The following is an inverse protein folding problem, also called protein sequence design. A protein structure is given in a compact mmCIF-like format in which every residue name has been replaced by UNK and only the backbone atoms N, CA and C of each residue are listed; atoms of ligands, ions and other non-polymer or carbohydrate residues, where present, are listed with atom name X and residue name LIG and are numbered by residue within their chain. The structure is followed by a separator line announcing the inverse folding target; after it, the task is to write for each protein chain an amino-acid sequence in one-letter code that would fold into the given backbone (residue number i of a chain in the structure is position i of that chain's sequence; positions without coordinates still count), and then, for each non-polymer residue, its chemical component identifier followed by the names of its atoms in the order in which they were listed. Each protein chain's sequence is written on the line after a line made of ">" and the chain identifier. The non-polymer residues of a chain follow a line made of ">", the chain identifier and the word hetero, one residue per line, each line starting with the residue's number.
data_IF_636406349974
#
_entry.id   IF_636406349974
#
_cell.length_a   1.000
_cell.length_b   1.000
_cell.length_c   1.000
_cell.angle_alpha   90.00
_cell.angle_beta   90.00
_cell.angle_gamma   90.00
#
_symmetry.space_group_name_H-M   'P 1'
#
loop_
_entity.id
_entity.type
_entity.pdbx_description
1 polymer ?
#
# COMPACT_ATOMS: atom_id res chain seq x y z
N UNK A 1 -6.08 -0.18 -3.58
CA UNK A 1 -6.96 0.14 -4.88
C UNK A 1 -6.99 1.61 -5.61
N UNK A 2 -5.49 1.81 -5.63
CA UNK A 2 -5.33 2.30 -6.90
C UNK A 2 -4.42 1.97 -8.01
N UNK A 3 -4.30 0.62 -7.95
CA UNK A 3 -3.10 -0.11 -8.72
C UNK A 3 -4.30 -0.13 -9.80
N UNK A 4 -5.46 0.05 -10.68
CA UNK A 4 -5.95 -0.24 -11.52
C UNK A 4 -6.23 0.89 -12.54
N UNK A 5 -5.58 2.27 -12.22
CA UNK A 5 -5.86 3.48 -13.30
C UNK A 5 -5.25 3.31 -14.30
N UNK A 6 -5.89 2.33 -15.01
CA UNK A 6 -5.55 2.76 -16.53
C UNK A 6 -5.31 3.49 -17.15
N UNK A 7 -4.58 4.05 -18.24
CA UNK A 7 -4.45 4.78 -19.74
C UNK A 7 -6.28 5.59 -19.69
N UNK A 8 -7.22 4.44 -19.83
CA UNK A 8 -8.63 4.79 -20.55
C UNK A 8 -9.30 5.25 -19.13
N UNK A 9 -8.87 5.25 -17.96
CA UNK A 9 -9.67 5.95 -16.62
C UNK A 9 -9.29 7.38 -16.58
N UNK A 10 -7.63 7.76 -17.26
CA UNK A 10 -7.23 8.88 -16.82
C UNK A 10 -7.84 9.66 -18.39
N UNK A 11 -8.14 8.76 -19.26
CA UNK A 11 -8.77 9.50 -20.63
C UNK A 11 -10.08 9.40 -20.42
N UNK A 12 -10.82 8.88 -19.90
CA UNK A 12 -12.48 9.13 -19.04
C UNK A 12 -12.31 10.41 -17.96
N UNK A 13 -11.65 10.68 -17.21
CA UNK A 13 -11.36 11.53 -16.48
C UNK A 13 -11.34 12.95 -17.14
N UNK A 14 -10.21 12.91 -17.74
CA UNK A 14 -9.93 13.91 -19.18
C UNK A 14 -11.22 14.39 -19.36
N UNK A 15 -11.61 13.47 -20.25
CA UNK A 15 -13.04 13.92 -20.85
C UNK A 15 -14.12 14.21 -20.38
N UNK A 16 -14.08 14.26 -18.79
CA UNK A 16 -15.28 14.53 -17.76
C UNK A 16 -15.02 15.68 -17.95
N UNK A 17 -13.66 16.30 -16.93
CA UNK A 17 -12.77 17.24 -17.36
C UNK A 17 -13.08 18.66 -18.11
N UNK A 18 -13.19 18.03 -19.67
CA UNK A 18 -13.31 18.66 -20.66
C UNK A 18 -14.77 18.99 -21.23
N UNK A 19 -15.83 18.43 -20.25
CA UNK A 19 -16.97 18.88 -20.56
C UNK A 19 -17.21 19.53 -19.39
N UNK A 20 -16.89 19.31 -18.13
CA UNK A 20 -17.46 20.36 -16.82
C UNK A 20 -16.81 21.59 -16.76
N UNK A 21 -15.52 21.17 -16.87
CA UNK A 21 -14.67 22.44 -16.76
C UNK A 21 -14.69 23.86 -17.83
N UNK A 22 -14.20 22.77 -19.33
CA UNK A 22 -14.58 23.61 -20.29
C UNK A 22 -12.74 23.28 -21.20
N UNK A 23 -12.69 22.55 -22.61
CA UNK A 23 -11.19 22.71 -23.30
C UNK A 23 -10.38 23.51 -22.65
N UNK A 24 -11.01 24.87 -22.82
CA UNK A 24 -9.80 25.73 -22.79
C UNK A 24 -9.52 26.37 -21.53
N UNK A 25 -10.57 26.08 -20.45
CA UNK A 25 -10.38 26.11 -19.02
C UNK A 25 -9.19 24.88 -17.94
N UNK A 26 -9.63 23.49 -18.44
CA UNK A 26 -8.95 22.63 -18.05
C UNK A 26 -6.94 23.10 -18.11
N UNK A 27 -6.42 23.70 -19.33
CA UNK A 27 -5.39 23.57 -19.58
C UNK A 27 -4.81 24.95 -18.67
N UNK A 28 -5.35 25.76 -18.23
CA UNK A 28 -5.64 27.17 -17.31
C UNK A 28 -5.49 26.50 -15.64
N UNK A 29 -6.48 25.77 -15.24
CA UNK A 29 -6.12 25.18 -13.77
C UNK A 29 -5.18 24.20 -13.49
N UNK A 30 -4.97 23.77 -14.72
CA UNK A 30 -3.95 22.80 -14.25
C UNK A 30 -2.47 23.93 -13.72
N UNK A 31 -2.01 25.05 -14.75
CA UNK A 31 -1.16 26.01 -15.21
C UNK A 31 -1.68 26.70 -13.48
N UNK A 32 -2.31 27.49 -13.15
CA UNK A 32 -2.15 27.70 -11.90
C UNK A 32 -2.05 26.65 -10.70
N UNK A 33 -2.50 25.73 -10.72
CA UNK A 33 -2.19 24.53 -9.85
C UNK A 33 -0.80 24.13 -9.48
N UNK A 34 0.08 23.72 -10.76
CA UNK A 34 1.21 23.49 -10.73
C UNK A 34 2.28 24.73 -10.70
N UNK A 35 1.76 25.94 -10.97
CA UNK A 35 2.81 26.99 -11.05
C UNK A 35 2.84 27.16 -9.30
N UNK A 36 1.56 27.11 -8.43
CA UNK A 36 1.85 26.66 -6.64
C UNK A 36 2.53 26.20 -6.12
N UNK A 37 2.08 24.66 -6.77
CA UNK A 37 3.03 23.70 -6.47
C UNK A 37 4.79 24.14 -6.46
N UNK A 38 5.06 24.87 -7.84
CA UNK A 38 6.55 24.66 -8.01
C UNK A 38 6.67 25.83 -7.59
N UNK A 39 5.77 27.04 -7.00
CA UNK A 39 6.43 27.93 -5.74
C UNK A 39 6.89 27.38 -4.42
N UNK A 40 5.56 26.77 -4.29
CA UNK A 40 6.15 25.72 -2.96
C UNK A 40 7.52 24.98 -3.11
N UNK A 41 7.57 24.16 -4.03
CA UNK A 41 8.86 23.30 -4.21
C UNK A 41 10.17 24.33 -4.24
N UNK A 42 9.83 25.33 -4.71
CA UNK A 42 11.21 26.07 -5.07
C UNK A 42 11.49 26.90 -3.34
N UNK A 43 10.23 27.11 -2.69
CA UNK A 43 10.95 27.63 -1.34
C UNK A 43 11.14 26.99 -0.91
N UNK A 44 10.67 25.36 -0.74
CA UNK A 44 11.33 24.31 0.09
C UNK A 44 12.94 24.09 0.04
N UNK A 45 12.96 24.44 -1.28
CA UNK A 45 14.70 23.68 -1.86
C UNK A 45 15.63 25.01 -1.41
N UNK A 46 14.74 26.57 -0.90
CA UNK A 46 15.72 27.31 -0.85
C UNK A 46 15.77 27.42 0.59
N UNK A 47 15.13 27.19 1.40
CA UNK A 47 14.97 27.09 2.80
C UNK A 47 16.15 25.59 2.62
N UNK A 48 15.99 25.37 2.66
CA UNK A 48 17.04 23.76 2.08
C UNK A 48 18.30 23.92 1.84
N UNK A 49 18.34 24.78 0.67
CA UNK A 49 19.93 25.01 0.51
C UNK A 49 20.06 26.42 1.28
N UNK A 50 19.66 27.33 1.81
CA UNK A 50 20.10 28.15 3.04
C UNK A 50 20.88 27.47 4.19
N UNK A 51 19.71 26.79 4.62
CA UNK A 51 20.22 25.73 5.99
C UNK A 51 21.32 24.70 5.71
N UNK A 52 21.43 23.86 4.42
CA UNK A 52 22.75 22.99 4.12
C UNK A 52 23.84 23.97 3.95
N UNK A 53 24.06 25.02 3.91
CA UNK A 53 25.02 26.31 3.66
C UNK A 53 25.49 26.73 4.39
N UNK A 54 24.31 27.06 5.93
CA UNK A 54 25.16 27.58 7.08
C UNK A 54 25.22 26.66 8.35
N UNK A 55 24.03 26.40 8.62
CA UNK A 55 23.67 25.19 10.53
C UNK A 55 22.52 24.40 10.43
N UNK A 56 22.54 23.07 10.29
CA UNK A 56 22.04 21.60 10.89
C UNK A 56 20.74 21.72 10.41
N UNK A 57 20.81 20.57 9.07
CA UNK A 57 19.90 19.71 9.08
C UNK A 57 20.05 18.64 10.06
N UNK A 58 20.71 18.68 11.13
CA UNK A 58 20.22 17.90 12.30
C UNK A 58 19.24 18.68 13.15
N UNK A 59 18.81 19.63 12.74
CA UNK A 59 17.74 20.56 13.74
C UNK A 59 16.34 20.22 13.14
N UNK A 60 16.57 20.44 12.30
CA UNK A 60 15.21 20.33 11.17
C UNK A 60 14.86 18.71 11.19
N UNK A 61 15.91 17.77 11.54
CA UNK A 61 15.08 16.25 11.38
C UNK A 61 14.50 16.39 13.33
N UNK A 62 15.15 17.27 13.80
CA UNK A 62 14.78 16.99 15.22
C UNK A 62 13.47 17.39 15.86
N UNK A 63 13.16 18.62 15.19
CA UNK A 63 11.81 19.47 15.18
C UNK A 63 10.98 18.68 14.34
N UNK A 64 11.01 18.03 13.49
CA UNK A 64 10.52 17.26 12.70
C UNK A 64 9.96 15.76 13.09
N UNK A 65 10.67 15.28 13.81
CA UNK A 65 10.98 13.92 15.27
C UNK A 65 10.32 14.17 16.09
N UNK A 66 10.24 15.58 16.62
CA UNK A 66 9.87 16.49 18.10
C UNK A 66 8.28 16.66 17.76
N UNK A 67 8.52 17.19 16.83
CA UNK A 67 6.91 17.30 16.20
C UNK A 67 5.80 15.54 15.76
N UNK A 68 6.40 15.24 15.32
CA UNK A 68 5.98 13.79 15.21
C UNK A 68 5.99 12.65 16.31
N UNK A 69 6.48 13.04 17.03
CA UNK A 69 6.74 12.59 18.51
C UNK A 69 5.51 13.24 19.39
N UNK A 70 5.39 14.60 19.36
CA UNK A 70 4.59 14.88 19.93
C UNK A 70 3.09 14.72 19.68
N UNK A 71 3.24 14.93 18.18
CA UNK A 71 1.91 13.85 17.45
C UNK A 71 1.60 12.32 18.03
N UNK A 72 2.72 11.63 17.80
CA UNK A 72 2.53 10.41 17.97
C UNK A 72 2.16 10.09 20.06
N UNK A 73 2.66 10.88 20.49
CA UNK A 73 2.22 10.97 22.43
C UNK A 73 1.11 11.60 22.36
N UNK A 74 0.33 12.05 21.91
CA UNK A 74 -1.14 12.45 22.33
C UNK A 74 -2.13 12.10 21.92
N UNK A 75 -1.85 10.98 21.14
CA UNK A 75 -3.25 10.14 20.24
C UNK A 75 -3.32 9.08 21.71
N UNK A 76 -5.03 8.60 21.42
CA UNK A 76 -5.67 7.89 21.84
C UNK A 76 -4.43 6.14 21.86
N UNK A 77 -5.01 5.57 23.22
CA UNK A 77 -4.20 4.57 23.25
C UNK A 77 -4.39 3.25 21.79
N UNK A 78 -5.56 3.41 21.49
CA UNK A 78 -6.21 2.57 19.74
C UNK A 78 -5.02 2.88 18.63
N UNK A 79 -4.71 4.19 18.64
CA UNK A 79 -3.26 4.72 17.15
C UNK A 79 -2.10 4.23 17.86
N UNK A 80 -1.83 3.75 18.84
CA UNK A 80 -0.50 3.60 19.49
C UNK A 80 -0.25 2.00 19.19
N UNK A 81 -1.09 1.45 19.78
CA UNK A 81 -1.46 -0.08 19.30
C UNK A 81 -1.89 -0.57 17.32
N UNK A 82 -2.39 0.75 16.82
CA UNK A 82 -2.36 0.51 15.22
C UNK A 82 -1.57 0.52 14.84
N UNK A 83 -0.30 1.35 15.61
CA UNK A 83 1.28 1.62 14.52
C UNK A 83 1.91 0.84 15.03
N UNK A 84 1.76 0.22 16.42
CA UNK A 84 2.70 -1.22 17.04
C UNK A 84 2.20 -2.02 15.40
N UNK A 85 1.18 -2.47 15.48
CA UNK A 85 0.85 -3.47 14.10
C UNK A 85 0.87 -2.64 12.54
N UNK A 86 1.14 -1.82 12.50
CA UNK A 86 1.95 -1.41 11.04
C UNK A 86 3.43 -1.62 11.07
N UNK A 87 3.47 -1.36 12.41
CA UNK A 87 5.50 -1.65 12.69
C UNK A 87 5.34 -3.28 12.48
N UNK A 88 4.85 -3.82 12.85
CA UNK A 88 4.73 -6.12 12.90
C UNK A 88 5.26 -5.98 11.64
N UNK A 89 4.17 -5.44 10.66
CA UNK A 89 3.43 -5.37 9.72
C UNK A 89 4.41 -5.34 8.14
N UNK A 90 5.25 -4.10 8.37
CA UNK A 90 6.11 -3.30 7.78
C UNK A 90 7.26 -4.62 8.05
N UNK A 91 7.58 -4.80 9.60
CA UNK A 91 8.72 -5.81 9.55
C UNK A 91 8.69 -7.26 8.71
N UNK A 92 7.38 -7.46 9.08
CA UNK A 92 7.57 -8.47 7.74
C UNK A 92 7.52 -8.52 6.22
N UNK A 93 7.25 -7.72 5.68
CA UNK A 93 6.97 -6.98 3.82
C UNK A 93 8.69 -6.80 4.06
N UNK A 94 9.46 -6.36 4.78
CA UNK A 94 11.02 -5.65 5.00
C UNK A 94 11.71 -7.35 4.72
N UNK A 95 11.28 -8.34 5.12
CA UNK A 95 11.86 -9.57 4.86
C UNK A 95 12.05 -10.67 3.91
N UNK A 96 11.41 -10.71 2.82
CA UNK A 96 11.31 -11.69 1.99
C UNK A 96 12.19 -12.00 1.01
N UNK A 97 13.74 -11.47 1.48
CA UNK A 97 14.40 -11.64 1.03
C UNK A 97 15.72 -12.30 1.78
N UNK A 98 15.90 -13.55 2.47
CA UNK A 98 16.44 -14.38 2.80
C UNK A 98 15.79 -15.25 2.49
N UNK A 99 16.16 -15.99 0.98
CA UNK A 99 15.84 -17.49 0.44
C UNK A 99 17.23 -18.09 0.89
N UNK A 100 16.74 -18.79 1.85
CA UNK A 100 17.44 -20.07 2.37
C UNK A 100 18.16 -21.19 1.23
N UNK A 101 18.69 -20.80 0.78
CA UNK A 101 19.38 -21.17 -0.54
C UNK A 101 20.11 -22.81 0.51
N UNK A 102 20.14 -23.56 0.39
CA UNK A 102 20.96 -25.13 0.54
C UNK A 102 20.56 -25.63 1.88
N UNK A 103 19.61 -26.78 2.04
CA UNK A 103 20.80 -28.02 2.67
C UNK A 103 19.45 -29.29 2.29
N UNK A 104 19.94 -30.05 1.34
CA UNK A 104 18.92 -31.49 1.39
C UNK A 104 19.49 -32.29 2.24
N UNK A 105 18.50 -33.56 2.72
CA UNK A 105 19.06 -34.35 3.50
C UNK A 105 18.50 -34.71 5.00
N UNK A 106 17.32 -36.00 5.43
CA UNK A 106 17.33 -36.95 5.17
C UNK A 106 15.61 -37.53 5.99
N UNK A 107 15.11 -38.51 5.21
CA UNK A 107 14.34 -39.60 5.83
C UNK A 107 13.47 -39.52 6.43
N UNK A 108 12.37 -40.03 6.70
CA UNK A 108 11.97 -41.35 5.56
C UNK A 108 10.45 -41.94 6.39
N UNK A 109 10.35 -42.99 4.57
CA UNK A 109 8.55 -43.61 4.68
C UNK A 109 7.35 -43.19 4.90
N UNK A 110 6.85 -43.52 4.31
CA UNK A 110 5.76 -44.63 3.52
C UNK A 110 5.38 -44.23 2.63
N UNK A 111 4.97 -45.79 1.19
CA UNK A 111 4.00 -46.07 0.78
C UNK A 111 3.65 -45.48 -0.63
N UNK A 112 4.16 -45.58 -1.86
CA UNK A 112 4.13 -45.74 -2.65
C UNK A 112 2.33 -45.67 -3.48
N UNK A 113 2.26 -45.12 -4.49
CA UNK A 113 0.87 -44.87 -5.65
C UNK A 113 0.73 -46.49 -6.39
N UNK A 114 -0.24 -46.74 -7.17
CA UNK A 114 -1.03 -45.74 -7.91
C UNK A 114 -2.48 -46.29 -8.13
N UNK A 115 -3.29 -45.01 -8.77
CA UNK A 115 -4.36 -45.22 -9.57
C UNK A 115 -4.88 -46.62 -9.96
N UNK A 116 -6.89 -46.07 -10.18
CA UNK A 116 -7.62 -46.76 -11.23
C UNK A 116 -8.59 -46.33 -10.90
N UNK A 117 -8.95 -45.43 -12.24
CA UNK A 117 -10.30 -44.66 -12.67
C UNK A 117 -11.59 -45.60 -12.28
N UNK A 118 -12.55 -45.61 -12.55
CA UNK A 118 -13.74 -45.74 -13.29
C UNK A 118 -14.99 -46.37 -12.70
N UNK A 119 -16.27 -46.42 -12.39
CA UNK A 119 -17.39 -46.81 -12.15
C UNK A 119 -18.33 -47.34 -11.43
N UNK A 120 -19.37 -46.83 -10.99
CA UNK A 120 -20.62 -47.57 -10.50
C UNK A 120 -21.42 -46.99 -9.64
N UNK A 121 -22.16 -45.86 -9.82
CA UNK A 121 -23.63 -45.93 -9.34
C UNK A 121 -24.13 -46.35 -8.11
N UNK A 122 -25.49 -46.08 -8.24
CA UNK A 122 -26.19 -46.61 -6.82
C UNK A 122 -26.23 -46.38 -5.67
N UNK A 123 -27.32 -45.57 -4.83
CA UNK A 123 -28.79 -45.31 -5.01
C UNK A 123 -29.47 -44.44 -4.00
N UNK A 124 -29.89 -44.10 -3.75
CA UNK A 124 -31.33 -43.58 -2.36
C UNK A 124 -30.56 -43.22 -1.26
N UNK A 125 -31.32 -41.35 -1.17
CA UNK A 125 -32.03 -41.81 -0.19
C UNK A 125 -31.97 -41.65 1.43
N UNK A 126 -31.21 -39.96 1.81
CA UNK A 126 -32.95 -40.02 2.71
C UNK A 126 -32.78 -38.38 3.30
N UNK A 127 -33.05 -37.29 2.73
CA UNK A 127 -33.66 -35.94 3.06
C UNK A 127 -35.09 -35.81 4.01
N UNK A 128 -35.10 -34.85 4.66
CA UNK A 128 -36.25 -34.33 5.38
C UNK A 128 -36.72 -35.18 6.33
N UNK A 129 -36.21 -34.59 7.55
CA UNK A 129 -36.98 -34.56 8.87
C UNK A 129 -37.92 -33.87 9.50
N UNK A 130 -38.96 -33.72 9.24
CA UNK A 130 -40.46 -32.75 9.66
C UNK A 130 -41.09 -33.56 10.58
N UNK A 131 -41.24 -33.41 11.87
CA UNK A 131 -42.24 -33.33 12.53
C UNK A 131 -43.50 -34.07 12.93
N UNK A 132 -44.25 -34.19 14.06
CA UNK A 132 -43.88 -33.66 15.01
C UNK A 132 -44.05 -34.92 16.31
#
# INVERSE_FOLDING_TARGET
>A
MFDGIGFMELLLIGIIGLVVLGPERLPVAVRTVTGWIRAMKRMANSVKEELEQELNIEQLHKDLKEAESKGLSGLSPELQESIDQLKQAAESVNRPYKVDAGSTEEANKDKSTPAIESSANTDKNVESHVKP
#
